data_IF_205554748334
#
_entry.id   IF_205554748334
#
_cell.length_a   1.000
_cell.length_b   1.000
_cell.length_c   1.000
_cell.angle_alpha   90.00
_cell.angle_beta   90.00
_cell.angle_gamma   90.00
#
_symmetry.space_group_name_H-M   'P 1'
#
loop_
_entity.id
_entity.type
_entity.pdbx_description
1 polymer ?
#
# COMPACT_ATOMS: atom_id res chain seq x y z
N UNK A 1 -27.07 1.20 -3.79
CA UNK A 1 -26.01 0.47 -3.48
C UNK A 1 -25.79 -0.56 -4.07
N UNK A 2 -26.07 -0.58 -5.13
CA UNK A 2 -25.72 -2.08 -5.89
C UNK A 2 -24.06 -2.45 -5.83
N UNK A 3 -23.59 -3.10 -5.05
CA UNK A 3 -22.30 -3.25 -5.03
C UNK A 3 -22.72 -5.23 -4.60
N UNK A 4 -22.04 -5.99 -5.79
CA UNK A 4 -21.89 -7.67 -5.55
C UNK A 4 -20.95 -7.87 -5.02
N UNK A 5 -21.60 -9.05 -4.12
CA UNK A 5 -20.72 -9.37 -3.22
C UNK A 5 -21.29 -11.14 -3.45
N UNK A 6 -19.70 -11.62 -3.59
CA UNK A 6 -19.78 -13.40 -3.79
C UNK A 6 -18.40 -13.64 -2.82
N UNK A 7 -19.09 -14.88 -2.09
CA UNK A 7 -17.41 -15.71 -1.71
C UNK A 7 -17.11 -16.83 -2.77
N UNK A 8 -15.93 -16.53 -3.29
CA UNK A 8 -15.23 -17.39 -4.15
C UNK A 8 -13.78 -18.03 -3.96
N UNK A 9 -13.48 -19.46 -4.40
CA UNK A 9 -12.52 -19.60 -4.65
C UNK A 9 -11.44 -18.66 -5.41
N UNK A 10 -10.34 -18.50 -4.82
CA UNK A 10 -9.04 -17.78 -5.78
C UNK A 10 -7.87 -18.20 -5.33
N UNK A 11 -7.26 -18.86 -6.76
CA UNK A 11 -6.53 -19.47 -6.65
C UNK A 11 -5.79 -20.23 -5.67
N UNK A 12 -4.77 -20.07 -4.59
CA UNK A 12 -4.34 -20.89 -3.80
C UNK A 12 -4.26 -20.33 -2.55
N UNK A 13 -5.11 -19.51 -2.46
CA UNK A 13 -5.38 -18.57 -1.43
C UNK A 13 -6.94 -18.66 -0.53
N UNK A 14 -7.70 -20.19 -1.10
CA UNK A 14 -8.92 -20.74 -0.50
C UNK A 14 -10.14 -19.67 -0.55
N UNK A 15 -10.67 -19.38 0.31
CA UNK A 15 -12.14 -18.58 -0.26
C UNK A 15 -12.06 -17.28 0.20
N UNK A 16 -12.17 -16.61 -0.39
CA UNK A 16 -12.26 -14.71 -0.34
C UNK A 16 -13.58 -14.27 -0.85
N UNK A 17 -13.93 -13.10 -0.63
CA UNK A 17 -15.00 -12.17 -0.93
C UNK A 17 -14.68 -11.53 -1.79
N UNK A 18 -15.11 -11.72 -3.22
CA UNK A 18 -15.20 -10.74 -4.62
C UNK A 18 -16.71 -9.80 -4.06
N UNK A 19 -15.86 -8.19 -4.29
CA UNK A 19 -16.33 -7.07 -4.15
C UNK A 19 -16.31 -6.51 -5.20
N UNK A 20 -17.72 -5.87 -6.54
CA UNK A 20 -17.62 -5.38 -7.50
C UNK A 20 -18.63 -4.40 -7.26
N UNK A 21 -18.50 -2.88 -7.96
CA UNK A 21 -19.45 -1.99 -8.55
C UNK A 21 -19.57 -1.93 -9.72
N UNK A 22 -19.15 -3.09 -10.51
CA UNK A 22 -19.57 -3.28 -12.35
C UNK A 22 -18.36 -2.84 -12.90
N UNK A 23 -17.42 -1.93 -12.78
CA UNK A 23 -15.98 -1.25 -12.82
C UNK A 23 -15.05 -1.57 -12.38
N UNK A 24 -15.33 -1.69 -11.02
CA UNK A 24 -13.44 -2.56 -9.89
C UNK A 24 -14.40 -3.77 -9.64
N UNK A 25 -13.19 -5.03 -9.40
CA UNK A 25 -13.31 -5.64 -8.97
C UNK A 25 -12.95 -5.71 -8.03
N UNK A 26 -12.61 -5.51 -6.33
CA UNK A 26 -11.60 -6.17 -5.08
C UNK A 26 -12.25 -7.70 -4.47
N UNK A 27 -10.47 -8.57 -4.31
CA UNK A 27 -10.57 -9.39 -3.84
C UNK A 27 -10.25 -9.73 -2.79
N UNK A 28 -10.95 -9.85 -1.40
CA UNK A 28 -10.35 -9.96 -0.06
C UNK A 28 -10.38 -11.39 0.84
N UNK A 29 -8.73 -11.84 0.44
CA UNK A 29 -8.92 -13.07 1.84
C UNK A 29 -9.47 -13.12 3.47
N UNK A 30 -10.38 -14.18 3.21
CA UNK A 30 -11.32 -14.42 4.26
C UNK A 30 -10.71 -15.52 4.97
N UNK A 31 -10.01 -16.60 4.39
CA UNK A 31 -9.42 -17.95 5.08
C UNK A 31 -8.38 -17.28 6.16
N UNK A 32 -7.46 -16.22 5.38
CA UNK A 32 -5.97 -15.82 5.83
C UNK A 32 -6.46 -13.80 5.52
N UNK A 33 -5.66 -13.63 6.28
CA UNK A 33 -5.55 -12.34 6.37
C UNK A 33 -6.04 -11.55 7.37
N UNK A 34 -6.80 -10.44 7.27
CA UNK A 34 -6.81 -9.33 5.78
C UNK A 34 -6.23 -9.39 5.07
N UNK A 35 -6.58 -9.80 3.48
CA UNK A 35 -5.64 -9.09 2.51
C UNK A 35 -6.64 -8.54 1.16
N UNK A 36 -6.41 -7.39 0.57
CA UNK A 36 -7.13 -7.36 -0.61
C UNK A 36 -5.97 -8.01 -2.11
N UNK A 37 -5.80 -9.30 -2.62
CA UNK A 37 -5.57 -9.98 -3.13
C UNK A 37 -4.83 -9.70 -4.38
N UNK A 38 -6.71 -8.81 -4.82
CA UNK A 38 -6.74 -8.47 -6.03
C UNK A 38 -7.14 -7.21 -6.51
N UNK A 39 -7.44 -6.11 -7.27
CA UNK A 39 -7.93 -5.34 -7.84
C UNK A 39 -7.71 -5.37 -9.33
N UNK A 40 -9.04 -5.53 -10.08
CA UNK A 40 -9.27 -5.55 -11.10
C UNK A 40 -10.15 -4.36 -11.85
N UNK A 41 -9.50 -4.21 -13.00
CA UNK A 41 -11.02 -2.89 -13.68
C UNK A 41 -11.76 -4.15 -14.90
N UNK A 42 -12.56 -4.52 -14.81
CA UNK A 42 -13.61 -4.99 -15.60
C UNK A 42 -14.40 -4.80 -16.61
N UNK A 43 -14.43 -3.23 -17.08
CA UNK A 43 -14.69 -2.45 -18.05
C UNK A 43 -13.61 -2.79 -19.07
N UNK A 44 -12.58 -2.96 -18.63
CA UNK A 44 -11.07 -3.10 -19.69
C UNK A 44 -11.67 -4.92 -20.35
N UNK A 45 -10.86 -4.44 -21.89
CA UNK A 45 -10.97 -5.30 -23.00
C UNK A 45 -10.57 -6.86 -21.76
N UNK A 46 -9.62 -6.74 -21.38
CA UNK A 46 -8.72 -8.11 -20.54
C UNK A 46 -8.70 -7.46 -19.49
N UNK A 47 -9.61 -7.69 -18.09
CA UNK A 47 -9.50 -7.48 -16.68
C UNK A 47 -8.12 -7.98 -16.36
N UNK A 48 -7.38 -7.74 -15.62
CA UNK A 48 -6.16 -8.28 -14.87
C UNK A 48 -6.24 -7.11 -13.47
N UNK A 49 -5.10 -8.25 -12.91
CA UNK A 49 -4.99 -7.75 -11.41
C UNK A 49 -3.79 -6.64 -11.37
N UNK A 50 -4.15 -5.84 -10.72
CA UNK A 50 -2.99 -4.71 -10.69
C UNK A 50 -1.43 -5.38 -9.49
N UNK A 51 -2.29 -6.03 -8.68
CA UNK A 51 -1.99 -6.24 -7.46
C UNK A 51 -1.14 -7.85 -7.40
N UNK A 52 -0.04 -7.61 -6.47
CA UNK A 52 1.23 -8.91 -6.79
C UNK A 52 0.45 -9.86 -6.05
N UNK A 53 1.07 -10.90 -6.65
CA UNK A 53 0.17 -12.20 -6.07
C UNK A 53 1.15 -13.22 -5.53
N UNK A 54 1.35 -13.60 -4.26
CA UNK A 54 2.62 -14.37 -3.55
C UNK A 54 2.12 -16.22 -3.54
N UNK A 55 2.07 -16.54 -5.00
CA UNK A 55 1.84 -17.33 -4.90
C UNK A 55 1.92 -18.77 -4.25
N UNK A 56 3.37 -18.80 -5.04
CA UNK A 56 4.49 -19.58 -4.14
C UNK A 56 5.12 -19.70 -2.50
N UNK A 57 4.27 -18.29 -1.81
CA UNK A 57 4.83 -18.16 -0.79
C UNK A 57 6.39 -18.04 -1.00
N UNK A 58 6.78 -17.54 -1.86
CA UNK A 58 8.26 -17.31 -1.75
C UNK A 58 8.13 -16.43 -0.20
N UNK A 59 7.85 -15.46 0.25
CA UNK A 59 8.46 -14.14 0.81
C UNK A 59 8.05 -14.93 2.34
N UNK A 60 8.61 -15.55 3.31
CA UNK A 60 8.14 -15.61 4.52
C UNK A 60 8.98 -15.67 5.77
N UNK A 61 8.50 -15.11 6.92
CA UNK A 61 9.29 -15.16 7.83
C UNK A 61 9.22 -16.61 9.15
N UNK A 62 10.22 -16.62 9.12
CA UNK A 62 10.22 -18.63 10.10
C UNK A 62 11.64 -18.61 10.41
N UNK A 63 11.53 -19.89 11.91
CA UNK A 63 12.70 -20.46 12.21
C UNK A 63 12.45 -20.42 13.78
N UNK A 64 13.48 -20.47 14.44
CA UNK A 64 14.06 -20.51 16.13
C UNK A 64 12.94 -19.45 16.77
N UNK A 65 13.69 -18.24 15.98
CA UNK A 65 13.57 -17.28 17.15
C UNK A 65 12.13 -16.88 16.56
N UNK A 66 11.16 -17.40 15.38
CA UNK A 66 10.07 -16.67 15.02
C UNK A 66 8.92 -17.79 15.85
N UNK A 67 9.18 -19.09 16.10
CA UNK A 67 8.91 -20.24 17.28
C UNK A 67 9.00 -19.96 17.98
N UNK A 68 9.26 -19.09 19.01
CA UNK A 68 9.98 -18.73 20.07
C UNK A 68 8.29 -17.28 20.79
N UNK A 69 8.46 -16.54 19.67
CA UNK A 69 7.60 -15.61 19.47
C UNK A 69 5.65 -15.85 19.50
N UNK A 70 5.62 -17.37 18.28
CA UNK A 70 4.04 -17.24 17.82
C UNK A 70 4.01 -18.69 17.71
N UNK A 71 4.84 -19.87 18.56
CA UNK A 71 4.86 -21.56 18.52
C UNK A 71 5.39 -21.89 17.64
N UNK A 72 5.58 -23.16 17.85
CA UNK A 72 6.19 -24.12 17.03
C UNK A 72 5.61 -24.12 15.74
N UNK A 73 6.61 -24.33 14.32
CA UNK A 73 6.35 -24.25 13.05
C UNK A 73 5.04 -22.58 12.49
N UNK A 74 5.45 -21.68 13.17
CA UNK A 74 4.80 -20.68 12.96
C UNK A 74 5.74 -19.91 11.63
N UNK A 75 5.05 -19.11 10.89
CA UNK A 75 5.42 -19.09 9.64
C UNK A 75 4.22 -17.77 9.38
N UNK A 76 5.24 -16.56 9.34
CA UNK A 76 4.90 -15.62 8.58
C UNK A 76 5.05 -15.74 6.95
N UNK A 77 3.56 -14.92 6.20
CA UNK A 77 3.87 -15.12 4.58
C UNK A 77 3.13 -13.58 4.50
N UNK A 78 3.82 -13.28 3.44
CA UNK A 78 3.21 -11.96 2.61
C UNK A 78 1.94 -12.10 1.94
N UNK A 79 1.77 -13.13 1.29
CA UNK A 79 0.14 -13.30 0.42
C UNK A 79 0.31 -12.91 -0.96
N UNK A 80 0.93 -11.33 -0.55
CA UNK A 80 1.22 -10.54 -1.80
C UNK A 80 -0.10 -9.08 -1.11
N UNK A 81 -1.20 -8.53 -2.38
CA UNK A 81 -1.98 -7.53 -2.27
C UNK A 81 -1.99 -6.26 -1.55
N UNK A 82 -2.99 -5.96 -0.87
CA UNK A 82 -2.83 -4.84 0.25
C UNK A 82 -3.37 -5.03 1.57
N UNK A 83 -2.30 -4.80 2.62
CA UNK A 83 -2.39 -5.02 3.92
C UNK A 83 -2.03 -3.85 5.25
N UNK A 84 -2.25 -3.86 6.16
CA UNK A 84 -2.03 -3.48 7.00
C UNK A 84 -0.97 -3.94 7.94
N UNK A 85 0.10 -2.59 8.28
CA UNK A 85 1.02 -3.22 9.61
C UNK A 85 0.61 -2.02 10.07
N UNK A 86 1.54 -1.97 11.64
CA UNK A 86 1.85 -1.23 12.55
C UNK A 86 3.76 -0.74 12.11
N UNK A 87 4.05 0.84 12.06
CA UNK A 87 5.16 1.27 12.25
C UNK A 87 5.28 2.12 13.87
N UNK A 88 6.79 2.05 14.49
CA UNK A 88 7.73 1.76 13.33
C UNK A 88 8.11 -0.26 13.49
N UNK A 89 8.85 -0.63 12.22
CA UNK A 89 8.86 -2.15 12.20
C UNK A 89 9.66 -2.34 13.45
N UNK A 90 8.70 -3.34 13.66
CA UNK A 90 9.53 -4.64 14.53
C UNK A 90 9.25 -6.25 14.67
N UNK A 91 10.45 -7.04 14.69
CA UNK A 91 9.96 -8.21 14.47
C UNK A 91 8.90 -8.64 14.95
N UNK A 92 8.44 -8.60 16.16
CA UNK A 92 7.32 -9.12 17.45
C UNK A 92 6.26 -8.58 16.65
N UNK A 93 5.90 -7.33 16.31
CA UNK A 93 4.82 -6.50 15.99
C UNK A 93 4.37 -6.82 14.55
N UNK A 94 5.13 -6.85 13.39
CA UNK A 94 4.69 -6.44 12.59
C UNK A 94 4.90 -7.80 11.35
N UNK A 95 5.65 -8.77 12.06
CA UNK A 95 5.83 -10.20 11.51
C UNK A 95 5.21 -11.27 11.84
N UNK A 96 4.07 -10.76 12.52
CA UNK A 96 2.59 -12.16 13.20
C UNK A 96 2.43 -12.49 11.92
N UNK A 97 2.02 -14.13 12.19
CA UNK A 97 1.42 -14.71 10.96
C UNK A 97 -0.05 -14.58 11.01
N UNK A 98 -0.84 -14.23 10.05
CA UNK A 98 -2.19 -13.34 10.28
C UNK A 98 -2.27 -14.79 9.44
N UNK A 99 -2.19 -15.83 9.59
CA UNK A 99 -3.05 -17.20 8.46
C UNK A 99 -4.20 -17.76 8.98
N UNK A 100 -4.65 -17.08 9.76
CA UNK A 100 -6.14 -17.14 10.54
C UNK A 100 -7.51 -16.75 9.68
N UNK A 101 -8.81 -17.40 10.00
CA UNK A 101 -10.07 -16.82 9.14
C UNK A 101 -10.29 -15.43 9.55
N UNK A 102 -10.79 -14.44 8.71
CA UNK A 102 -11.21 -13.45 9.08
C UNK A 102 -12.62 -12.91 9.19
N UNK A 103 -13.29 -12.60 9.85
CA UNK A 103 -14.40 -12.19 10.01
C UNK A 103 -14.81 -11.23 8.86
N UNK A 104 -15.55 -11.09 8.21
CA UNK A 104 -16.77 -9.87 7.59
C UNK A 104 -17.63 -9.51 7.66
N UNK A 105 -17.54 -7.99 7.88
CA UNK A 105 -19.27 -7.55 8.28
C UNK A 105 -19.91 -6.19 7.14
N UNK A 106 -21.17 -6.41 6.67
CA UNK A 106 -21.94 -5.24 5.85
C UNK A 106 -22.26 -4.34 6.77
N UNK A 107 -21.77 -3.01 6.55
CA UNK A 107 -22.07 -1.77 7.23
C UNK A 107 -22.48 -1.04 5.98
N UNK A 108 -23.52 0.17 6.75
CA UNK A 108 -23.68 1.33 5.44
C UNK A 108 -22.69 2.25 4.96
N UNK A 109 -21.40 2.27 5.48
CA UNK A 109 -20.42 2.98 4.63
C UNK A 109 -19.46 2.41 3.97
N UNK A 110 -19.77 0.46 4.21
CA UNK A 110 -18.90 -0.41 3.27
C UNK A 110 -18.76 -2.11 3.99
N UNK A 111 -17.75 -2.57 3.50
CA UNK A 111 -17.65 -4.13 4.01
C UNK A 111 -16.16 -4.08 4.55
N UNK A 112 -16.41 -4.49 6.62
CA UNK A 112 -15.52 -4.37 6.85
C UNK A 112 -15.14 -5.88 7.13
N UNK A 113 -13.45 -5.88 7.87
CA UNK A 113 -12.60 -6.69 7.58
C UNK A 113 -12.03 -6.72 8.57
N UNK A 114 -12.22 -7.74 9.74
CA UNK A 114 -11.66 -7.76 11.18
C UNK A 114 -10.98 -9.25 11.54
N UNK A 115 -9.82 -9.25 11.34
CA UNK A 115 -8.70 -10.69 12.16
C UNK A 115 -9.34 -10.84 13.48
N UNK A 116 -9.40 -12.03 13.63
CA UNK A 116 -9.55 -12.44 15.17
C UNK A 116 -8.55 -11.55 15.67
N UNK A 117 -9.33 -11.48 17.43
CA UNK A 117 -8.46 -10.40 18.08
C UNK A 117 -7.18 -11.12 18.85
N UNK A 118 -6.25 -10.77 18.41
CA UNK A 118 -4.59 -11.44 18.55
C UNK A 118 -4.14 -11.39 19.83
N UNK A 119 -3.30 -11.84 20.29
CA UNK A 119 -2.32 -11.30 21.40
C UNK A 119 -1.71 -9.93 21.36
N UNK A 120 -2.07 -9.38 20.41
CA UNK A 120 -1.00 -7.82 19.67
C UNK A 120 -1.86 -6.91 20.88
N UNK A 121 -1.36 -5.65 21.23
CA UNK A 121 -2.02 -4.87 22.01
C UNK A 121 -2.80 -3.57 20.83
N UNK A 122 -2.55 -3.82 19.61
CA UNK A 122 -3.30 -3.20 19.00
C UNK A 122 -4.02 -4.15 17.87
N UNK A 123 -5.23 -4.24 17.96
CA UNK A 123 -6.09 -5.12 17.18
C UNK A 123 -6.23 -3.84 15.80
N UNK A 124 -6.25 -4.61 14.87
CA UNK A 124 -6.33 -3.81 13.05
C UNK A 124 -7.33 -4.41 11.98
N UNK A 125 -7.72 -3.62 11.39
CA UNK A 125 -9.23 -3.90 10.61
C UNK A 125 -9.01 -2.86 9.36
N UNK A 126 -9.38 -3.18 8.42
CA UNK A 126 -9.61 -2.43 7.24
C UNK A 126 -11.35 -2.35 6.86
N UNK A 127 -11.66 -1.49 6.55
CA UNK A 127 -12.82 -1.75 5.43
C UNK A 127 -12.84 -0.71 3.81
N UNK A 128 -13.76 -1.73 3.42
CA UNK A 128 -13.62 -1.26 1.73
C UNK A 128 -15.03 -0.73 1.89
N UNK A 129 -14.73 0.56 0.81
CA UNK A 129 -15.96 1.27 0.60
C UNK A 129 -15.97 1.84 -1.06
N UNK A 130 -16.97 0.94 -2.19
CA UNK A 130 -16.88 1.92 -3.49
C UNK A 130 -18.08 2.07 -3.73
N UNK A 131 -18.22 3.71 -4.41
CA UNK A 131 -19.40 4.13 -5.10
C UNK A 131 -19.54 3.43 -6.40
N UNK A 132 -20.87 3.46 -6.67
CA UNK A 132 -21.51 3.00 -7.71
C UNK A 132 -20.83 3.61 -9.09
N UNK A 133 -20.73 2.90 -10.02
CA UNK A 133 -20.08 3.35 -11.42
C UNK A 133 -18.78 4.01 -11.32
N UNK A 134 -17.98 3.89 -9.92
CA UNK A 134 -16.58 4.59 -9.52
C UNK A 134 -15.58 3.83 -10.09
N UNK A 135 -14.08 4.44 -10.44
CA UNK A 135 -13.12 3.98 -10.80
C UNK A 135 -11.90 3.77 -9.51
N UNK A 136 -12.60 3.94 -8.44
CA UNK A 136 -12.34 4.50 -6.97
C UNK A 136 -12.86 3.42 -6.39
N UNK A 137 -12.19 3.09 -5.14
CA UNK A 137 -12.03 2.31 -3.79
C UNK A 137 -12.07 2.91 -2.55
N UNK A 138 -11.97 3.32 -1.47
CA UNK A 138 -11.60 3.61 -0.87
C UNK A 138 -11.46 2.93 0.41
N UNK A 139 -10.20 2.48 0.89
CA UNK A 139 -9.96 1.55 2.65
C UNK A 139 -9.55 2.64 3.52
N UNK A 140 -10.25 2.06 4.59
CA UNK A 140 -10.21 2.45 6.01
C UNK A 140 -9.33 1.79 6.68
N UNK A 141 -8.32 1.76 7.34
CA UNK A 141 -7.28 1.33 8.11
C UNK A 141 -7.87 1.83 9.53
N UNK A 142 -7.96 0.55 10.48
CA UNK A 142 -8.01 1.05 12.23
C UNK A 142 -7.37 0.77 12.78
N UNK A 143 -6.44 1.06 13.49
CA UNK A 143 -6.23 0.48 14.70
C UNK A 143 -6.38 0.89 16.02
N UNK A 144 -7.11 -0.69 16.96
CA UNK A 144 -8.08 -0.11 17.70
C UNK A 144 -7.02 -0.31 18.73
N UNK A 145 -6.30 0.14 20.26
CA UNK A 145 -5.36 -0.30 21.09
C UNK A 145 -6.64 -0.85 22.29
N UNK A 146 -6.50 -2.28 22.32
CA UNK A 146 -7.10 -3.60 23.34
C UNK A 146 -6.23 -3.88 24.42
N UNK A 147 -5.26 -3.05 24.34
CA UNK A 147 -4.53 -3.37 25.99
C UNK A 147 -4.64 -2.35 27.03
N UNK A 148 -4.35 -2.76 28.20
CA UNK A 148 -5.25 -1.91 29.34
C UNK A 148 -3.77 -0.29 29.30
N UNK A 149 -2.54 -0.83 28.74
CA UNK A 149 -1.14 0.27 28.36
C UNK A 149 -1.57 0.95 26.85
N UNK A 150 -0.95 2.81 27.29
CA UNK A 150 -0.68 3.30 26.18
C UNK A 150 -0.01 3.24 25.25
N UNK A 151 -0.49 2.92 23.85
CA UNK A 151 0.43 2.26 22.83
C UNK A 151 1.10 3.65 22.36
N UNK A 152 2.05 3.38 21.12
CA UNK A 152 2.78 4.29 20.16
C UNK A 152 2.76 3.27 19.19
N UNK A 153 2.36 3.72 18.24
CA UNK A 153 1.95 3.37 16.87
C UNK A 153 1.79 4.32 15.56
N UNK A 154 2.34 3.89 14.67
CA UNK A 154 1.65 4.15 13.27
C UNK A 154 0.84 3.44 12.60
N UNK A 155 -0.26 3.70 11.93
CA UNK A 155 -0.63 2.88 10.76
C UNK A 155 0.32 2.58 9.34
N UNK A 156 0.87 1.55 9.18
CA UNK A 156 1.53 1.27 7.57
C UNK A 156 0.79 0.63 6.58
N UNK A 157 0.65 1.36 6.09
CA UNK A 157 -0.94 0.35 4.75
C UNK A 157 0.28 0.01 3.33
N UNK A 158 0.10 -1.05 2.99
CA UNK A 158 1.33 -1.62 2.35
C UNK A 158 0.65 -2.29 0.52
N UNK A 159 0.83 -2.01 -0.30
CA UNK A 159 0.38 -2.21 -1.61
C UNK A 159 1.36 -2.70 -2.33
N UNK A 160 1.16 -4.04 -2.19
CA UNK A 160 2.51 -4.65 -3.34
C UNK A 160 2.18 -5.01 -4.87
N UNK A 161 2.21 -4.38 -5.78
CA UNK A 161 1.78 -4.38 -6.93
C UNK A 161 2.57 -5.22 -8.11
N UNK A 162 1.99 -5.38 -9.17
CA UNK A 162 2.69 -6.41 -10.37
C UNK A 162 3.83 -6.27 -10.61
N UNK A 163 4.14 -7.01 -11.26
CA UNK A 163 5.88 -6.43 -12.01
C UNK A 163 6.51 -5.63 -13.32
N UNK A 164 6.65 -5.26 -13.63
CA UNK A 164 7.08 -4.32 -14.90
C UNK A 164 6.32 -3.50 -15.32
N UNK A 165 6.07 -2.49 -13.85
CA UNK A 165 5.95 -1.27 -13.98
C UNK A 165 6.67 -0.39 -13.47
N UNK A 166 6.40 1.08 -13.35
CA UNK A 166 7.05 2.10 -12.60
C UNK A 166 5.86 3.23 -11.70
N UNK A 167 6.78 3.49 -10.49
CA UNK A 167 6.02 4.58 -9.78
C UNK A 167 6.36 5.58 -9.95
N UNK A 168 5.22 6.93 -10.10
CA UNK A 168 5.92 8.03 -9.65
C UNK A 168 5.09 8.69 -8.33
N UNK A 169 5.92 9.54 -7.42
CA UNK A 169 5.75 10.14 -6.05
C UNK A 169 6.28 11.82 -6.35
N UNK A 170 5.40 12.68 -6.17
CA UNK A 170 5.57 13.97 -6.03
C UNK A 170 6.61 14.12 -4.73
N UNK A 171 7.87 15.32 -5.16
CA UNK A 171 8.31 15.34 -4.31
C UNK A 171 7.47 17.08 -3.62
N UNK A 172 7.69 17.61 -2.97
CA UNK A 172 7.72 19.21 -1.95
C UNK A 172 8.02 20.16 -2.49
N UNK A 173 7.05 20.68 -3.29
CA UNK A 173 7.40 22.10 -4.11
C UNK A 173 8.20 22.63 -3.28
N UNK A 174 8.87 23.72 -4.23
CA UNK A 174 9.46 25.01 -3.75
C UNK A 174 8.24 25.44 -3.26
N UNK A 175 8.24 26.11 -1.38
CA UNK A 175 7.02 27.00 -1.44
C UNK A 175 8.05 28.32 -1.32
N UNK A 176 7.01 29.24 -1.92
CA UNK A 176 7.03 31.01 -1.65
C UNK A 176 7.62 31.25 -0.41
N UNK A 177 8.92 32.22 -0.35
CA UNK A 177 9.48 32.53 0.88
C UNK A 177 10.53 32.17 1.35
N UNK A 178 10.81 31.65 2.41
CA UNK A 178 12.09 31.14 3.08
C UNK A 178 12.99 30.01 2.51
N UNK A 179 14.10 30.42 1.99
CA UNK A 179 14.67 28.95 1.68
C UNK A 179 15.52 28.40 2.12
N UNK A 180 15.77 29.19 3.52
CA UNK A 180 17.00 28.85 3.92
C UNK A 180 16.34 27.40 4.62
N UNK A 181 15.19 26.36 4.71
CA UNK A 181 15.12 25.86 5.89
C UNK A 181 14.83 24.36 4.70
N UNK A 182 14.93 23.52 5.04
CA UNK A 182 15.28 21.98 4.27
C UNK A 182 13.40 22.16 4.20
N UNK A 183 12.69 21.59 3.39
CA UNK A 183 11.14 21.11 2.75
C UNK A 183 11.07 20.01 2.60
N UNK A 184 12.26 18.71 2.32
CA UNK A 184 12.22 17.47 1.87
C UNK A 184 13.18 16.65 2.95
N UNK A 185 11.98 15.43 3.06
CA UNK A 185 12.65 14.64 3.28
C UNK A 185 13.03 12.94 2.93
N UNK A 186 14.24 12.65 3.23
CA UNK A 186 14.41 11.29 2.09
C UNK A 186 15.05 10.23 3.31
N UNK A 187 14.20 9.04 3.64
CA UNK A 187 14.97 7.83 4.66
C UNK A 187 15.30 6.93 4.14
N UNK A 188 16.55 6.52 4.09
CA UNK A 188 17.35 5.41 3.49
C UNK A 188 17.41 4.30 4.51
N UNK A 189 17.15 3.14 3.71
CA UNK A 189 17.19 1.66 5.37
C UNK A 189 18.83 1.42 4.38
N UNK A 190 20.01 0.64 5.43
CA UNK A 190 20.78 0.38 5.04
C UNK A 190 21.32 -0.52 4.13
N UNK A 191 20.64 -1.16 3.13
CA UNK A 191 21.07 -1.77 2.25
C UNK A 191 20.59 -1.44 0.85
N UNK A 192 19.99 0.42 0.92
CA UNK A 192 19.88 0.92 0.23
C UNK A 192 20.34 1.39 -0.85
N UNK A 193 21.15 0.67 -1.86
CA UNK A 193 21.78 1.34 -2.76
C UNK A 193 21.15 2.38 -3.71
N UNK A 194 21.84 3.71 -3.82
CA UNK A 194 21.43 4.76 -3.92
C UNK A 194 22.04 4.85 -5.88
N UNK A 195 22.64 4.11 -5.99
CA UNK A 195 23.02 3.93 -7.91
C UNK A 195 22.38 2.61 -8.34
N UNK A 196 20.97 2.42 -7.59
CA UNK A 196 20.48 1.70 -8.14
C UNK A 196 19.56 1.71 -9.26
N UNK A 197 19.91 1.63 -10.63
CA UNK A 197 19.02 1.58 -11.83
C UNK A 197 17.48 1.88 -11.48
N UNK A 198 16.96 1.59 -10.76
CA UNK A 198 15.21 1.17 -10.25
C UNK A 198 15.20 2.86 -10.13
N UNK A 199 16.29 3.47 -9.26
CA UNK A 199 15.79 4.75 -8.63
C UNK A 199 15.88 5.64 -9.46
N UNK A 200 14.93 6.37 -9.76
CA UNK A 200 15.32 7.73 -10.19
C UNK A 200 15.27 9.21 -9.55
N UNK A 201 15.78 10.42 -8.53
CA UNK A 201 15.28 11.51 -7.76
C UNK A 201 15.43 12.64 -8.58
N UNK A 202 14.08 12.90 -9.59
CA UNK A 202 14.23 14.35 -9.40
C UNK A 202 14.56 15.51 -8.72
N UNK A 203 13.65 16.58 -8.94
CA UNK A 203 13.51 17.70 -8.22
C UNK A 203 12.19 17.84 -7.87
N UNK A 204 11.04 17.53 -8.86
CA UNK A 204 9.56 17.63 -8.46
C UNK A 204 8.88 16.14 -8.29
N UNK A 205 9.71 14.82 -9.14
CA UNK A 205 9.46 13.32 -8.97
C UNK A 205 10.39 12.68 -8.31
N UNK A 206 10.08 12.32 -7.38
CA UNK A 206 11.16 10.49 -7.36
C UNK A 206 10.48 9.20 -7.92
N UNK A 207 11.03 8.73 -8.61
CA UNK A 207 10.62 7.62 -9.24
C UNK A 207 11.48 6.38 -9.12
N UNK A 208 10.25 5.15 -9.14
CA UNK A 208 10.60 3.77 -9.10
C UNK A 208 10.17 2.63 -10.07
N UNK A 209 11.17 2.16 -10.51
CA UNK A 209 10.71 1.06 -11.47
C UNK A 209 10.76 0.13 -11.07
N UNK A 210 10.21 -1.23 -11.37
CA UNK A 210 9.93 -2.24 -10.52
C UNK A 210 11.19 -3.07 -11.43
N UNK A 211 11.57 -3.36 -12.21
CA UNK A 211 12.61 -3.75 -13.11
C UNK A 211 13.71 -2.68 -13.39
N UNK A 212 14.65 -2.89 -13.95
CA UNK A 212 16.16 -2.54 -14.68
C UNK A 212 17.18 -3.01 -15.25
N UNK A 213 17.59 -2.91 -16.48
CA UNK A 213 19.31 -3.19 -16.68
C UNK A 213 20.03 -3.16 -16.22
N UNK A 214 20.76 -3.93 -15.27
CA UNK A 214 22.08 -3.75 -14.68
C UNK A 214 21.99 -3.60 -13.10
N UNK A 215 20.19 -3.48 -12.15
CA UNK A 215 20.18 -3.61 -11.23
C UNK A 215 20.90 -4.93 -10.23
N UNK A 216 21.60 -4.55 -9.35
CA UNK A 216 22.65 -5.69 -8.66
C UNK A 216 21.52 -5.95 -6.95
N UNK A 217 21.38 -5.28 -6.79
CA UNK A 217 20.60 -5.11 -5.50
C UNK A 217 18.99 -6.53 -5.40
N UNK A 218 19.34 -6.83 -4.68
CA UNK A 218 18.08 -7.70 -4.73
C UNK A 218 16.70 -6.95 -4.34
N UNK A 219 16.89 -5.83 -3.35
CA UNK A 219 15.88 -5.11 -3.05
C UNK A 219 16.39 -3.52 -2.81
N UNK A 220 15.05 -2.41 -2.77
CA UNK A 220 15.67 -1.38 -3.11
C UNK A 220 14.52 -0.80 -2.30
N UNK A 221 14.67 0.25 -0.90
CA UNK A 221 13.92 0.54 -0.30
C UNK A 221 14.07 2.00 0.17
N UNK A 222 12.85 3.49 -0.29
CA UNK A 222 13.73 4.70 0.14
C UNK A 222 11.64 5.34 0.69
N UNK A 223 12.01 6.31 1.34
CA UNK A 223 11.14 7.14 2.26
C UNK A 223 10.86 8.59 2.08
N UNK A 224 10.17 9.11 1.98
CA UNK A 224 9.70 10.90 2.06
C UNK A 224 8.26 11.18 2.33
N UNK A 225 8.79 12.16 2.64
CA UNK A 225 7.52 13.50 3.54
C UNK A 225 6.90 13.95 2.37
N UNK A 226 5.65 12.50 1.78
CA UNK A 226 5.40 13.30 0.41
C UNK A 226 3.90 14.09 0.89
N UNK A 227 3.69 15.35 0.67
CA UNK A 227 3.10 15.74 1.73
C UNK A 227 2.09 16.53 0.77
N UNK A 228 2.00 15.66 -1.08
CA UNK A 228 1.11 15.93 -1.80
C UNK A 228 0.03 14.97 -1.48
N UNK A 229 0.39 13.84 -0.66
CA UNK A 229 -0.58 12.73 -0.57
C UNK A 229 -0.72 11.94 -1.46
N UNK A 230 0.02 11.47 -2.66
CA UNK A 230 -0.47 10.59 -3.81
C UNK A 230 0.83 10.20 -4.07
N UNK A 231 0.40 9.07 -5.00
CA UNK A 231 1.73 8.37 -5.95
C UNK A 231 1.08 7.33 -6.76
N UNK A 232 1.72 7.02 -8.25
CA UNK A 232 1.03 6.84 -9.54
C UNK A 232 2.00 5.54 -9.60
N UNK A 233 1.11 4.43 -10.05
CA UNK A 233 1.96 3.05 -10.52
C UNK A 233 1.48 2.78 -11.55
N UNK A 234 2.22 2.51 -13.23
CA UNK A 234 1.81 2.22 -14.43
C UNK A 234 2.13 0.63 -14.81
N UNK A 235 1.33 -0.15 -15.00
CA UNK A 235 1.81 -1.49 -15.70
C UNK A 235 0.71 -1.73 -16.88
N UNK A 236 1.40 -2.12 -17.76
CA UNK A 236 0.83 -2.75 -19.15
C UNK A 236 -0.02 -1.64 -19.55
N UNK A 237 -1.43 -1.83 -19.50
CA UNK A 237 -2.62 -0.63 -19.74
C UNK A 237 -3.33 -0.05 -18.47
N UNK A 238 -2.98 -0.44 -17.49
CA UNK A 238 -3.34 0.12 -16.26
C UNK A 238 -2.65 1.22 -15.50
N UNK A 239 -3.44 2.49 -14.79
CA UNK A 239 -2.79 3.25 -13.82
C UNK A 239 -3.12 2.89 -12.65
N UNK A 240 -2.86 2.81 -11.97
CA UNK A 240 -2.97 2.94 -10.19
C UNK A 240 -2.76 3.89 -9.44
N UNK A 241 -3.47 4.83 -9.23
CA UNK A 241 -3.53 6.14 -8.20
C UNK A 241 -3.97 5.63 -6.71
N UNK A 242 -2.65 5.88 -5.82
CA UNK A 242 -2.51 5.53 -4.46
C UNK A 242 -3.06 7.03 -3.60
N UNK A 243 -4.19 7.48 -3.37
CA UNK A 243 -4.47 9.09 -2.60
C UNK A 243 -4.63 8.85 -1.16
N UNK A 244 -3.77 9.37 -0.04
CA UNK A 244 -3.69 9.19 1.02
C UNK A 244 -3.62 10.83 1.88
N UNK A 245 -4.06 11.44 3.35
CA UNK A 245 -3.87 12.72 3.67
C UNK A 245 -2.06 12.39 4.81
N UNK A 246 -1.29 14.09 4.27
CA UNK A 246 -0.37 13.70 4.75
C UNK A 246 -1.16 14.85 5.69
N UNK A 247 -0.33 15.10 7.03
CA UNK A 247 -0.89 16.13 7.72
C UNK A 247 0.99 16.71 8.39
N UNK A 248 1.14 18.11 8.12
CA UNK A 248 2.38 18.60 7.66
C UNK A 248 3.33 19.03 9.18
N UNK A 249 2.59 19.00 10.41
CA UNK A 249 3.04 19.23 11.67
C UNK A 249 2.24 17.84 12.42
N UNK A 250 2.24 16.73 12.15
CA UNK A 250 2.28 15.67 12.83
C UNK A 250 3.66 14.79 12.44
N UNK A 251 4.26 14.12 13.67
CA UNK A 251 5.40 13.26 13.92
C UNK A 251 5.06 11.89 13.04
N UNK A 252 5.90 11.80 11.84
CA UNK A 252 5.80 10.54 11.12
C UNK A 252 6.82 9.80 11.84
N UNK A 253 6.63 7.97 11.57
CA UNK A 253 7.78 7.42 11.65
C UNK A 253 9.10 7.38 10.62
N UNK A 254 10.04 6.52 10.58
CA UNK A 254 11.10 6.39 9.71
C UNK A 254 11.89 7.38 9.40
N UNK A 255 12.10 8.42 10.08
CA UNK A 255 12.91 9.80 9.72
C UNK A 255 11.47 10.76 9.19
N UNK A 256 10.35 10.69 9.80
CA UNK A 256 9.88 11.56 8.73
C UNK A 256 8.79 11.18 7.44
N UNK A 257 8.79 10.13 6.76
CA UNK A 257 8.17 9.27 6.40
C UNK A 257 6.69 8.54 6.18
N UNK A 258 5.93 9.89 5.33
CA UNK A 258 4.49 9.18 5.25
C UNK A 258 3.96 8.87 3.87
N UNK A 259 5.05 8.36 3.08
CA UNK A 259 5.17 7.42 1.78
C UNK A 259 6.90 6.73 1.90
N UNK A 260 6.24 5.39 1.71
CA UNK A 260 7.45 4.69 0.89
C UNK A 260 7.63 3.88 -0.12
N UNK A 261 9.16 3.55 -1.42
CA UNK A 261 8.48 2.66 -2.03
C UNK A 261 9.88 1.54 -1.69
N UNK A 262 9.03 0.09 -1.79
CA UNK A 262 9.71 -0.83 -1.38
C UNK A 262 10.12 -1.33 -2.76
N UNK A 263 10.97 -2.30 -3.45
CA UNK A 263 11.60 -2.82 -4.98
C UNK A 263 11.96 -4.24 -4.50
N UNK A 264 11.50 -5.59 -5.15
CA UNK A 264 12.54 -6.92 -5.29
C UNK A 264 12.16 -7.18 -6.88
N UNK A 265 12.81 -7.92 -6.79
CA UNK A 265 12.28 -8.92 -7.83
C UNK A 265 11.33 -9.00 -8.62
N UNK A 266 10.61 -9.18 -7.80
CA UNK A 266 9.06 -9.63 -8.64
C UNK A 266 7.90 -8.50 -7.97
N UNK A 267 7.91 -7.92 -7.21
CA UNK A 267 7.32 -6.64 -7.14
C UNK A 267 7.79 -4.73 -6.89
N UNK A 268 6.86 -4.26 -6.58
CA UNK A 268 7.04 -3.16 -5.75
C UNK A 268 5.94 -2.65 -5.05
N UNK A 269 6.50 -2.20 -4.19
CA UNK A 269 5.28 -1.76 -2.72
C UNK A 269 5.13 -0.46 -3.03
N UNK A 270 3.88 0.41 -2.88
CA UNK A 270 3.72 1.60 -2.44
C UNK A 270 3.16 1.92 -1.50
N UNK A 271 3.73 1.95 -0.12
CA UNK A 271 3.64 2.01 1.36
C UNK A 271 3.12 3.62 1.40
N UNK A 272 2.17 3.52 2.70
CA UNK A 272 2.06 4.85 3.29
C UNK A 272 1.87 4.99 4.61
N UNK A 273 1.97 5.70 5.62
CA UNK A 273 2.18 5.43 6.43
C UNK A 273 1.27 6.80 7.09
N UNK A 274 0.45 6.32 8.32
CA UNK A 274 -0.18 7.23 9.68
C UNK A 274 0.95 8.20 10.10
N UNK A 275 0.63 9.10 11.17
CA UNK A 275 1.30 9.95 12.32
C UNK A 275 1.85 9.07 13.16
N UNK A 276 2.72 9.04 14.01
CA UNK A 276 2.50 8.59 15.01
C UNK A 276 1.35 8.74 16.10
N UNK A 277 1.27 8.17 16.68
CA UNK A 277 -0.12 8.26 17.64
C UNK A 277 0.64 7.55 19.07
N UNK A 278 -0.25 8.16 19.83
CA UNK A 278 -0.07 8.02 21.55
C UNK A 278 -1.97 7.34 21.40
N UNK A 279 -1.99 5.93 21.43
CA UNK A 279 -3.25 5.67 21.82
C UNK A 279 -3.71 5.12 23.08
N UNK A 280 -4.61 5.59 23.41
CA UNK A 280 -5.59 4.99 25.36
C UNK A 280 -5.84 3.77 24.80
N UNK A 281 -6.09 3.15 26.25
CA UNK A 281 -6.86 1.84 25.99
C UNK A 281 -8.58 1.90 25.42
N UNK A 282 -8.74 1.43 24.89
CA UNK A 282 -9.91 1.31 24.10
C UNK A 282 -9.78 2.63 22.91
N UNK A 283 -9.07 3.27 22.69
CA UNK A 283 -9.39 4.46 21.53
C UNK A 283 -8.70 3.52 19.91
N UNK A 284 -9.40 4.30 19.17
CA UNK A 284 -8.76 4.22 17.86
C UNK A 284 -8.44 4.73 17.22
N UNK A 285 -7.54 4.87 15.90
CA UNK A 285 -6.85 5.87 15.36
C UNK A 285 -7.09 4.86 13.69
N UNK A 286 -7.08 5.76 12.62
CA UNK A 286 -7.56 5.64 11.14
C UNK A 286 -6.86 6.35 10.25
N UNK A 287 -6.18 5.20 8.99
CA UNK A 287 -5.66 5.77 8.13
C UNK A 287 -6.41 5.61 6.93
N UNK A 288 -6.46 6.73 6.21
CA UNK A 288 -7.69 6.02 5.14
C UNK A 288 -6.56 6.18 3.52
N UNK A 289 -7.12 5.68 2.75
CA UNK A 289 -6.19 5.68 1.63
C UNK A 289 -7.94 5.40 0.68
N UNK A 290 -7.27 6.38 -1.22
CA UNK A 290 -8.20 5.94 -1.93
C UNK A 290 -7.85 5.51 -3.23
N UNK A 291 -7.83 4.63 -3.45
CA UNK A 291 -7.19 3.90 -4.43
C UNK A 291 -8.45 3.90 -6.09
N UNK A 292 -7.37 4.81 -7.32
CA UNK A 292 -8.17 4.79 -8.49
C UNK A 292 -7.41 3.72 -9.19
N UNK A 293 -8.30 3.30 -10.27
CA UNK A 293 -7.70 2.16 -11.16
C UNK A 293 -8.46 2.24 -12.71
N UNK A 294 -7.42 3.07 -13.40
CA UNK A 294 -7.80 3.69 -14.76
C UNK A 294 -7.38 1.97 -15.46
N UNK A 295 -7.90 2.33 -17.01
CA UNK A 295 -8.18 1.87 -17.79
C UNK A 295 -7.23 3.10 -19.17
N UNK A 296 -6.31 2.91 -19.71
CA UNK A 296 -5.25 4.00 -20.13
C UNK A 296 -4.34 3.03 -21.03
N UNK A 297 -4.72 2.47 -22.33
CA UNK A 297 -4.61 2.16 -23.81
C UNK A 297 -3.75 2.97 -24.15
N UNK A 298 -2.55 2.41 -24.71
CA UNK A 298 -1.75 3.13 -25.67
C UNK A 298 -1.02 4.67 -24.99
N UNK A 299 -1.28 4.84 -24.01
CA UNK A 299 -0.31 5.71 -23.09
C UNK A 299 0.94 5.42 -23.26
N UNK A 300 1.97 6.19 -23.81
CA UNK A 300 3.09 5.46 -23.59
C UNK A 300 3.73 6.91 -22.65
N UNK A 301 4.83 5.70 -22.24
CA UNK A 301 5.75 6.28 -21.09
C UNK A 301 6.56 7.54 -21.34
N UNK A 302 6.41 8.51 -20.19
CA UNK A 302 7.42 9.84 -20.32
C UNK A 302 8.65 9.50 -20.40
N UNK A 303 9.44 10.52 -20.93
CA UNK A 303 10.94 10.83 -20.75
C UNK A 303 11.22 10.82 -19.11
N UNK A 304 11.28 9.85 -19.12
CA UNK A 304 11.39 9.57 -17.31
C UNK A 304 13.31 10.56 -16.96
N UNK A 305 14.01 10.97 -18.00
CA UNK A 305 14.69 12.22 -17.88
C UNK A 305 14.42 13.34 -17.87
N UNK A 306 13.19 13.96 -18.54
CA UNK A 306 12.30 14.97 -18.58
C UNK A 306 11.54 15.40 -17.48
N UNK A 307 11.56 16.06 -16.59
CA UNK A 307 10.47 16.11 -15.75
C UNK A 307 9.11 17.14 -16.19
N UNK A 308 9.09 18.02 -16.92
CA UNK A 308 8.15 18.43 -18.00
C UNK A 308 7.39 17.48 -18.80
N UNK A 309 7.82 16.30 -19.18
CA UNK A 309 7.51 15.59 -19.67
C UNK A 309 6.60 14.48 -18.59
N UNK A 310 7.45 14.28 -17.66
CA UNK A 310 6.78 13.58 -16.63
C UNK A 310 5.33 14.39 -16.49
N UNK A 311 5.65 15.67 -16.06
CA UNK A 311 4.81 16.27 -15.37
C UNK A 311 3.36 16.37 -16.33
N UNK A 312 3.79 16.52 -18.05
CA UNK A 312 2.81 16.30 -18.91
C UNK A 312 2.03 15.09 -18.67
N UNK A 313 2.63 13.88 -18.98
CA UNK A 313 2.28 12.33 -18.78
C UNK A 313 0.85 12.78 -17.20
N UNK A 314 1.43 12.67 -16.35
CA UNK A 314 0.65 12.80 -14.99
C UNK A 314 -0.68 13.64 -15.81
N UNK A 315 -0.62 15.14 -15.82
CA UNK A 315 -1.82 15.86 -16.31
C UNK A 315 -2.87 15.06 -17.17
N UNK A 316 -2.43 14.39 -18.08
CA UNK A 316 -2.95 13.77 -19.36
C UNK A 316 -3.36 12.24 -19.07
N UNK A 317 -2.98 11.63 -17.87
CA UNK A 317 -3.11 10.07 -17.43
C UNK A 317 -4.39 10.62 -16.22
N UNK A 318 -4.08 11.25 -15.15
CA UNK A 318 -5.16 11.73 -14.58
C UNK A 318 -6.43 12.22 -15.17
N UNK A 319 -7.70 11.20 -14.37
CA UNK A 319 -9.16 12.09 -15.09
C UNK A 319 -9.10 13.73 -14.43
N UNK A 320 -10.18 14.49 -15.16
CA UNK A 320 -10.33 15.69 -14.80
C UNK A 320 -11.15 15.54 -13.88
N UNK A 321 -11.14 15.85 -12.53
CA UNK A 321 -11.65 15.82 -10.71
C UNK A 321 -10.85 15.11 -9.75
N UNK A 322 -10.06 14.54 -9.98
CA UNK A 322 -8.64 14.43 -9.01
C UNK A 322 -8.02 15.78 -8.91
N UNK A 323 -8.58 16.46 -8.57
CA UNK A 323 -7.63 17.26 -7.27
C UNK A 323 -7.89 17.31 -6.13
#
# INVERSE_FOLDING_TARGET
MFMEIKEIQYGNYGKCLSISNGILQAVVTIDVGPRIISLSRLDAPSPSNILFEDTQRKYTAKGKAFDQLYGPNSCYYTYGGHRLWLSPEDYCRTYYPDNSPVIYSLTEEGISFSAPQEHRAIQTEFMISMGENSESMMVIHTGKNVSEDMQTASLWAITLLRAGGFAIVPQNPKKDGNLLLPNRTISLWNYTDLHDPRLCLGNRYLLLHQQAEGAVSPQLKIGTDCHEGWCLYRSGDLLFEKRYVHDVNAIYPDGGASFEGFVTADYLALETLSPLYRIAPGDSVRHVENFTLGYRPNLADPDFSDEASIAQWIAESRLPGCV
#
